data_IF_181956140250
#
_entry.id   IF_181956140250
#
_cell.length_a   1.000
_cell.length_b   1.000
_cell.length_c   1.000
_cell.angle_alpha   90.00
_cell.angle_beta   90.00
_cell.angle_gamma   90.00
#
_symmetry.space_group_name_H-M   'P 1'
#
loop_
_entity.id
_entity.type
_entity.pdbx_description
1 polymer ?
#
# COMPACT_ATOMS: atom_id res chain seq x y z
N UNK A 1 5.16 2.42 5.74
CA UNK A 1 3.52 2.54 4.84
C UNK A 1 3.49 1.36 3.82
N UNK A 2 2.70 0.67 3.71
CA UNK A 2 1.62 -0.03 3.33
C UNK A 2 0.61 0.10 2.45
N UNK A 3 0.27 -0.77 1.82
CA UNK A 3 -0.35 -0.44 0.45
C UNK A 3 -0.39 -1.87 -0.53
N UNK A 4 -1.67 -1.89 -1.38
CA UNK A 4 -1.97 -2.92 -2.28
C UNK A 4 -0.94 -3.13 -2.98
N UNK A 5 -0.71 -4.65 -3.29
CA UNK A 5 0.11 -4.42 -5.03
C UNK A 5 -1.12 -4.63 -5.99
N UNK A 6 -0.28 -4.61 -7.22
CA UNK A 6 -1.13 -4.76 -8.64
C UNK A 6 -1.82 -6.23 -8.30
N UNK A 7 -1.00 -7.65 -7.76
CA UNK A 7 -1.60 -8.70 -7.85
C UNK A 7 -2.92 -8.58 -6.71
N UNK A 8 -3.10 -7.49 -5.48
CA UNK A 8 -3.97 -7.51 -4.38
C UNK A 8 -4.91 -6.40 -4.83
N UNK A 9 -5.04 -5.45 -6.12
CA UNK A 9 -5.44 -4.74 -6.47
C UNK A 9 -6.95 -4.60 -7.26
N UNK A 10 -7.90 -4.67 -6.86
CA UNK A 10 -9.28 -5.14 -7.81
C UNK A 10 -9.14 -3.52 -8.33
N UNK A 11 -8.54 -2.76 -9.18
CA UNK A 11 -8.84 -1.29 -9.87
C UNK A 11 -7.41 -0.91 -10.64
N UNK A 12 -6.95 -1.94 -11.59
CA UNK A 12 -5.76 -1.20 -12.13
C UNK A 12 -5.16 0.49 -12.41
N UNK A 13 -6.88 0.82 -12.45
CA UNK A 13 -5.98 2.72 -12.60
C UNK A 13 -5.84 3.36 -11.87
N UNK A 14 -6.18 2.56 -9.99
CA UNK A 14 -5.32 3.15 -9.22
C UNK A 14 -4.26 2.64 -8.86
N UNK A 15 -3.95 1.66 -9.05
CA UNK A 15 -2.63 1.18 -9.28
C UNK A 15 -1.83 1.77 -10.07
N UNK A 16 -2.04 2.26 -11.63
CA UNK A 16 -1.18 3.02 -12.36
C UNK A 16 -1.17 4.20 -12.02
N UNK A 17 -1.86 4.92 -11.40
CA UNK A 17 -1.29 6.28 -10.50
C UNK A 17 -0.39 6.16 -9.28
N UNK A 18 -0.28 5.63 -8.84
CA UNK A 18 0.09 4.65 -7.55
C UNK A 18 1.88 4.39 -8.26
N UNK A 19 2.02 3.78 -9.14
CA UNK A 19 3.61 2.97 -9.26
C UNK A 19 4.48 4.01 -9.44
N UNK A 20 4.44 5.03 -9.91
CA UNK A 20 5.43 6.02 -10.38
C UNK A 20 5.84 6.80 -9.41
N UNK A 21 5.48 6.44 -7.98
CA UNK A 21 5.60 7.22 -6.42
C UNK A 21 6.82 6.19 -5.87
N UNK A 22 6.79 5.13 -6.26
CA UNK A 22 7.44 4.06 -5.15
C UNK A 22 9.01 4.28 -5.07
N UNK A 23 9.98 4.79 -6.34
CA UNK A 23 11.24 5.01 -6.61
C UNK A 23 11.35 6.52 -5.76
N UNK A 24 10.33 7.13 -5.95
CA UNK A 24 10.52 8.63 -5.29
C UNK A 24 10.33 8.43 -3.84
N UNK A 25 9.33 7.69 -3.19
CA UNK A 25 9.51 7.39 -1.98
C UNK A 25 10.23 6.98 -1.51
N UNK A 26 10.96 5.70 -2.00
CA UNK A 26 12.10 4.95 -1.21
C UNK A 26 13.25 5.70 -1.13
N UNK A 27 13.61 6.39 -2.35
CA UNK A 27 14.74 7.82 -1.95
C UNK A 27 14.58 8.73 -1.01
N UNK A 28 13.39 8.79 -0.31
CA UNK A 28 12.94 9.55 0.49
C UNK A 28 13.19 8.67 2.30
N UNK A 29 13.35 7.29 2.29
CA UNK A 29 13.78 6.69 3.31
C UNK A 29 12.44 5.76 3.35
N UNK A 30 11.33 6.04 2.75
CA UNK A 30 10.06 5.47 3.38
C UNK A 30 10.62 3.96 3.07
N UNK A 31 10.14 3.38 4.05
CA UNK A 31 9.80 1.66 4.07
C UNK A 31 8.19 1.29 3.67
N UNK A 32 8.77 0.71 2.12
CA UNK A 32 7.27 0.70 1.66
C UNK A 32 6.96 -0.93 1.05
N UNK A 33 6.17 -1.67 1.61
CA UNK A 33 5.72 -2.94 2.04
C UNK A 33 3.98 -3.16 1.07
N UNK A 34 3.90 -3.89 0.13
CA UNK A 34 2.86 -3.95 -0.80
C UNK A 34 2.11 -5.62 -0.83
N UNK A 35 0.76 -5.91 -0.42
CA UNK A 35 0.35 -6.68 0.24
C UNK A 35 0.10 -7.76 -1.12
N UNK A 36 0.83 -9.21 -0.45
CA UNK A 36 0.76 -10.53 -1.20
C UNK A 36 -1.04 -10.60 -1.56
N UNK A 37 -1.43 -11.20 -2.45
CA UNK A 37 -3.00 -11.58 -2.79
C UNK A 37 -3.10 -13.01 -1.87
N UNK A 38 -4.27 -13.14 -1.19
CA UNK A 38 -4.73 -14.31 -1.01
C UNK A 38 -3.72 -14.86 0.55
N UNK A 39 -2.71 -14.56 1.46
CA UNK A 39 -1.94 -14.97 2.05
C UNK A 39 -2.35 -14.10 3.36
N UNK A 40 -2.87 -13.25 3.49
CA UNK A 40 -3.57 -12.28 5.03
C UNK A 40 -4.75 -13.40 5.66
N UNK A 41 -3.75 -14.29 5.99
CA UNK A 41 -4.56 -15.62 7.32
C UNK A 41 -4.61 -14.92 8.83
N UNK A 42 -5.62 -13.85 8.98
CA UNK A 42 -5.43 -13.61 10.35
C UNK A 42 -6.82 -13.38 10.50
N UNK A 43 -7.74 -14.21 11.41
CA UNK A 43 -9.24 -13.94 11.93
C UNK A 43 -9.27 -12.12 12.02
N UNK A 44 -9.61 -11.47 11.41
CA UNK A 44 -10.89 -10.12 10.95
C UNK A 44 -11.04 -9.82 10.17
N UNK A 45 -11.67 -10.14 9.63
CA UNK A 45 -12.21 -9.40 8.25
C UNK A 45 -12.87 -8.36 8.58
N UNK A 46 -12.71 -7.10 9.24
CA UNK A 46 -13.37 -6.08 10.15
C UNK A 46 -13.67 -5.66 9.15
N UNK A 47 -13.38 -5.32 7.86
CA UNK A 47 -13.91 -4.48 6.98
C UNK A 47 -13.71 -4.50 5.48
N UNK A 48 -14.76 -5.75 5.10
CA UNK A 48 -15.21 -6.10 3.37
C UNK A 48 -14.33 -5.75 2.53
N UNK A 49 -13.79 -7.08 2.17
CA UNK A 49 -14.36 -7.52 0.80
C UNK A 49 -13.10 -8.59 0.38
N UNK A 50 -13.77 -9.61 -0.42
CA UNK A 50 -13.51 -10.92 -0.81
C UNK A 50 -12.19 -10.72 -1.67
N UNK A 51 -10.72 -11.45 -1.32
CA UNK A 51 -9.73 -10.80 -2.50
C UNK A 51 -8.87 -9.87 -1.59
N UNK A 52 -7.60 -10.04 -0.96
CA UNK A 52 -7.05 -9.42 -0.07
C UNK A 52 -6.59 -8.15 -0.45
N UNK A 53 -7.52 -7.02 -0.36
CA UNK A 53 -7.48 -5.64 -0.32
C UNK A 53 -7.48 -5.16 0.76
N UNK A 54 -6.33 -4.25 1.31
CA UNK A 54 -6.26 -3.26 2.23
C UNK A 54 -7.34 -1.88 2.09
N UNK A 55 -8.56 -2.41 2.81
CA UNK A 55 -9.52 -1.00 3.02
C UNK A 55 -8.60 0.01 4.29
N UNK A 56 -7.93 -0.43 5.34
CA UNK A 56 -7.74 0.72 6.02
C UNK A 56 -6.71 1.92 5.72
N UNK A 57 -7.24 2.90 6.46
CA UNK A 57 -6.56 4.15 5.89
C UNK A 57 -5.94 4.93 7.19
N UNK A 58 -5.15 4.60 7.83
CA UNK A 58 -4.62 5.11 9.17
C UNK A 58 -2.88 5.17 9.00
N UNK A 59 -2.72 6.04 10.17
CA UNK A 59 -1.11 6.44 10.21
C UNK A 59 -0.76 7.04 11.79
N UNK A 60 -0.20 7.18 12.17
CA UNK A 60 0.47 6.97 13.49
C UNK A 60 1.61 8.18 13.11
N UNK A 61 1.92 9.16 14.02
CA UNK A 61 3.29 10.08 14.03
C UNK A 61 3.55 10.13 15.70
N UNK A 62 4.68 10.21 16.08
CA UNK A 62 5.53 10.08 17.17
C UNK A 62 5.22 8.94 18.23
N UNK A 63 4.17 7.44 17.83
CA UNK A 63 4.06 6.61 18.88
C UNK A 63 2.68 7.12 19.16
N UNK A 64 2.32 8.19 19.71
CA UNK A 64 0.92 8.85 20.16
C UNK A 64 -0.22 9.35 19.66
N UNK A 65 -0.10 9.69 18.85
CA UNK A 65 -0.95 10.59 17.99
C UNK A 65 -1.59 9.49 16.69
N UNK A 66 -2.33 9.39 16.52
CA UNK A 66 -2.91 8.81 15.18
C UNK A 66 -4.20 9.16 14.25
N UNK A 67 -4.64 8.89 13.08
CA UNK A 67 -5.35 8.51 12.34
C UNK A 67 -5.95 7.87 11.89
N UNK A 68 -7.24 7.40 12.01
CA UNK A 68 -8.21 6.53 11.28
C UNK A 68 -9.40 7.43 10.48
N UNK A 69 -9.76 6.49 9.28
CA UNK A 69 -10.57 7.14 8.66
C UNK A 69 -10.92 7.03 6.99
N UNK A 70 -11.55 7.46 6.01
CA UNK A 70 -11.89 6.91 4.83
C UNK A 70 -11.21 8.40 4.04
N UNK A 71 -10.30 9.25 4.68
CA UNK A 71 -8.98 9.80 3.92
C UNK A 71 -7.84 9.45 3.35
N UNK A 72 -7.65 9.46 2.13
CA UNK A 72 -7.01 8.72 1.29
C UNK A 72 -5.80 9.78 1.11
N UNK A 73 -4.58 9.69 0.96
CA UNK A 73 -3.28 10.34 0.83
C UNK A 73 -3.34 10.85 -0.48
N UNK A 74 -4.57 11.82 -1.67
CA UNK A 74 -4.85 12.27 -2.63
C UNK A 74 -5.53 13.36 -2.73
N UNK A 75 -5.17 13.78 -3.62
CA UNK A 75 -5.62 15.59 -3.99
C UNK A 75 -7.53 15.25 -3.71
N UNK A 76 -8.04 14.13 -4.15
CA UNK A 76 -9.35 13.77 -4.53
C UNK A 76 -10.20 13.87 -3.23
N UNK A 77 -9.65 13.16 -1.91
CA UNK A 77 -9.90 12.70 -0.76
C UNK A 77 -9.26 14.14 -0.12
N UNK A 78 -8.34 15.07 -0.48
CA UNK A 78 -8.47 16.78 0.03
C UNK A 78 -8.89 17.56 -0.64
N UNK A 79 -9.60 17.76 -1.68
CA UNK A 79 -10.19 18.90 -2.35
C UNK A 79 -11.79 18.64 -2.42
N UNK A 80 -12.18 17.13 -2.76
CA UNK A 80 -13.59 16.84 -3.67
C UNK A 80 -14.21 15.53 -2.72
N UNK A 81 -14.13 14.86 -2.16
CA UNK A 81 -14.75 14.04 -1.27
C UNK A 81 -14.87 14.68 0.00
N UNK A 82 -16.54 13.83 0.52
CA UNK A 82 -16.58 14.71 2.02
C UNK A 82 -15.70 12.98 3.10
N UNK A 83 -15.14 13.61 3.08
CA UNK A 83 -14.38 12.61 4.49
C UNK A 83 -14.72 12.34 6.12
N UNK A 84 -14.57 11.22 6.45
CA UNK A 84 -15.01 11.06 7.89
C UNK A 84 -13.80 10.27 8.54
N UNK A 85 -13.19 10.97 10.10
CA UNK A 85 -12.18 9.58 10.51
C UNK A 85 -12.11 10.42 12.27
N UNK A 86 -11.64 9.66 12.74
CA UNK A 86 -11.08 10.01 14.33
C UNK A 86 -9.47 10.22 14.15
N UNK A 87 -9.50 11.47 14.63
CA UNK A 87 -8.15 11.82 15.44
C UNK A 87 -7.98 11.50 16.48
N UNK A 88 -7.00 10.49 17.15
CA UNK A 88 -6.73 9.97 18.80
C UNK A 88 -5.19 10.94 19.00
N UNK A 89 -4.93 11.17 20.18
CA UNK A 89 -3.80 11.23 21.15
C UNK A 89 -3.31 10.05 22.66
N UNK A 90 -3.29 8.92 21.91
CA UNK A 90 -3.67 8.08 23.02
C UNK A 90 -2.59 6.80 22.46
N UNK A 91 -1.16 7.10 23.44
CA UNK A 91 -0.59 5.69 22.76
C UNK A 91 -0.33 4.03 22.95
N UNK A 92 -1.40 3.79 23.81
CA UNK A 92 -2.00 2.42 23.55
C UNK A 92 -2.79 2.18 22.57
N UNK A 93 -3.40 3.24 22.46
CA UNK A 93 -4.08 2.89 20.54
C UNK A 93 -3.45 3.03 19.23
N UNK A 94 -1.95 3.88 19.54
CA UNK A 94 -1.22 3.72 18.63
C UNK A 94 -0.53 2.55 18.52
N UNK A 95 0.19 2.26 19.79
CA UNK A 95 1.03 0.65 19.66
C UNK A 95 0.04 -0.50 18.75
N UNK A 96 -1.43 -0.41 19.54
CA UNK A 96 -2.16 -1.47 18.87
C UNK A 96 -2.56 -0.94 17.60
N UNK A 97 -2.37 0.60 16.44
CA UNK A 97 -2.17 0.23 15.17
C UNK A 97 -0.93 0.21 14.82
N UNK A 98 -0.24 0.31 15.31
CA UNK A 98 1.48 -0.18 14.98
C UNK A 98 1.79 -2.00 15.53
N UNK A 99 1.10 -2.36 15.90
CA UNK A 99 0.93 -4.00 16.05
C UNK A 99 0.28 -4.69 14.78
N UNK A 100 -0.68 -4.11 14.29
CA UNK A 100 -1.56 -4.41 13.25
C UNK A 100 -0.86 -4.07 11.31
N UNK A 101 -0.61 -3.30 11.93
CA UNK A 101 0.60 -2.68 10.58
C UNK A 101 1.92 -3.63 10.82
N UNK A 102 2.82 -3.76 11.40
CA UNK A 102 3.48 -4.56 11.43
C UNK A 102 3.04 -6.48 11.36
N UNK A 103 1.68 -6.59 11.81
CA UNK A 103 1.49 -8.09 11.43
C UNK A 103 1.04 -7.88 9.81
N UNK A 104 0.91 -6.78 9.60
CA UNK A 104 0.45 -7.09 7.76
C UNK A 104 1.86 -6.87 7.22
N UNK A 105 2.40 -6.25 7.43
CA UNK A 105 4.07 -6.16 6.70
C UNK A 105 5.00 -6.83 7.31
N UNK A 106 4.84 -8.42 7.50
CA UNK A 106 5.34 -9.51 7.52
C UNK A 106 5.67 -10.07 6.33
N UNK A 107 6.99 -11.43 6.16
CA UNK A 107 7.20 -11.65 4.46
C UNK A 107 5.91 -12.72 4.02
N UNK A 108 4.84 -13.12 5.50
CA UNK A 108 3.78 -13.91 4.71
C UNK A 108 2.86 -12.78 4.18
N UNK A 109 2.38 -11.82 4.28
CA UNK A 109 1.31 -10.98 4.04
C UNK A 109 1.80 -9.70 2.83
N UNK A 110 3.31 -9.70 2.82
CA UNK A 110 3.66 -8.29 1.99
C UNK A 110 5.07 -8.27 1.99
N UNK A 111 4.89 -7.67 0.52
CA UNK A 111 6.61 -7.64 -0.39
C UNK A 111 7.07 -6.49 0.49
N UNK A 112 8.38 -6.34 0.67
CA UNK A 112 8.88 -5.16 1.16
C UNK A 112 9.41 -5.08 -0.43
N UNK A 113 9.27 -3.34 -0.84
CA UNK A 113 9.82 -2.93 -2.48
C UNK A 113 11.30 -2.39 -1.56
N UNK A 114 12.40 -2.56 -2.40
CA UNK A 114 13.63 -2.02 -2.56
C UNK A 114 13.57 -1.43 -3.88
N UNK A 115 14.78 -0.35 -3.71
CA UNK A 115 15.58 0.18 -4.84
C UNK A 115 16.56 -0.70 -4.98
N UNK A 116 17.12 -0.88 -5.53
CA UNK A 116 18.71 -1.44 -5.91
C UNK A 116 19.57 -0.09 -6.60
N UNK A 117 20.67 -0.60 -6.74
CA UNK A 117 21.51 0.38 -6.97
C UNK A 117 21.68 1.10 -9.01
N UNK A 118 21.05 -0.03 -9.03
CA UNK A 118 21.13 0.29 -10.28
C UNK A 118 19.72 1.29 -10.95
N UNK A 119 18.66 1.46 -9.61
CA UNK A 119 17.71 2.36 -9.72
C UNK A 119 16.40 1.29 -9.91
N UNK A 120 16.72 0.25 -10.11
CA UNK A 120 15.68 -0.73 -10.53
C UNK A 120 14.99 -1.36 -9.41
N UNK A 121 13.65 -1.47 -9.46
CA UNK A 121 12.65 -1.57 -8.17
C UNK A 121 12.78 -3.16 -7.90
N UNK A 122 12.60 -3.61 -6.88
CA UNK A 122 12.70 -5.13 -5.90
C UNK A 122 12.22 -5.35 -5.29
N UNK A 123 11.51 -6.33 -5.28
CA UNK A 123 10.59 -7.22 -4.29
C UNK A 123 10.90 -8.38 -3.66
N UNK A 124 10.92 -8.44 -2.24
CA UNK A 124 11.22 -9.41 -1.35
C UNK A 124 10.37 -9.40 -0.36
N UNK A 125 10.66 -11.06 -0.14
CA UNK A 125 9.87 -11.17 1.07
C UNK A 125 11.24 -12.66 1.65
N UNK A 126 10.96 -12.67 2.78
CA UNK A 126 11.49 -13.91 3.59
C UNK A 126 12.28 -14.88 3.22
N UNK A 127 13.52 -14.21 2.74
CA UNK A 127 14.58 -15.58 2.29
C UNK A 127 14.18 -15.76 0.88
N UNK A 128 12.97 -15.88 0.03
CA UNK A 128 12.93 -15.89 -1.01
C UNK A 128 13.49 -14.93 -2.06
N UNK A 129 13.59 -15.43 -3.47
CA UNK A 129 14.66 -14.73 -4.49
C UNK A 129 13.48 -13.02 -4.56
N UNK A 130 14.70 -12.30 -4.79
CA UNK A 130 14.16 -10.92 -5.26
C UNK A 130 13.20 -10.64 -6.52
N UNK A 131 12.07 -10.04 -6.66
CA UNK A 131 11.23 -10.24 -7.54
C UNK A 131 12.09 -9.10 -8.79
N UNK A 132 12.15 -9.01 -10.01
CA UNK A 132 12.53 -7.89 -10.50
C UNK A 132 11.54 -7.31 -11.15
N UNK A 133 10.23 -7.53 -11.19
CA UNK A 133 8.83 -6.98 -11.63
C UNK A 133 7.79 -7.36 -10.29
N UNK A 134 6.43 -7.03 -10.81
CA UNK A 134 6.00 -6.69 -10.02
C UNK A 134 4.59 -8.49 -9.92
N UNK A 135 5.62 -9.00 -8.40
CA UNK A 135 4.68 -10.31 -8.37
C UNK A 135 3.68 -11.10 -8.18
N UNK A 136 3.14 -11.76 -8.63
CA UNK A 136 2.37 -12.84 -9.29
C UNK A 136 1.09 -11.93 -10.25
N UNK A 137 1.75 -11.35 -10.88
CA UNK A 137 1.10 -10.45 -12.30
C UNK A 137 1.14 -11.40 -13.60
N UNK A 138 0.52 -11.22 -14.46
CA UNK A 138 0.58 -11.22 -15.84
C UNK A 138 1.54 -10.50 -16.67
N UNK A 139 1.82 -10.39 -17.65
CA UNK A 139 2.56 -9.61 -18.59
C UNK A 139 1.80 -8.75 -19.13
N UNK A 140 0.48 -8.78 -19.64
CA UNK A 140 -0.28 -8.27 -20.18
C UNK A 140 -1.10 -7.16 -19.17
N UNK A 141 -1.13 -7.71 -17.86
CA UNK A 141 -1.78 -6.95 -16.62
C UNK A 141 -1.01 -5.72 -16.73
N UNK A 142 0.18 -6.07 -16.58
CA UNK A 142 1.93 -4.66 -16.66
C UNK A 142 1.69 -3.97 -17.87
N UNK A 143 1.39 -4.28 -18.43
CA UNK A 143 1.98 -4.10 -20.04
C UNK A 143 0.53 -2.59 -19.61
N UNK A 144 -0.72 -3.42 -19.69
CA UNK A 144 -2.19 -2.42 -19.12
C UNK A 144 -1.67 -1.38 -18.53
N UNK A 145 -1.59 -1.74 -17.47
CA UNK A 145 -0.97 -0.39 -16.20
C UNK A 145 -0.18 0.38 -16.45
N UNK A 146 1.16 -0.12 -17.50
CA UNK A 146 2.20 1.08 -17.92
C UNK A 146 1.56 1.70 -18.52
N UNK A 147 0.88 1.40 -19.78
CA UNK A 147 -0.26 2.46 -20.50
C UNK A 147 -1.14 3.14 -19.78
N UNK A 148 -1.85 2.89 -18.57
CA UNK A 148 -2.72 3.97 -18.22
C UNK A 148 -1.92 4.49 -17.51
N UNK A 149 -0.63 4.36 -16.98
CA UNK A 149 0.38 5.37 -16.27
C UNK A 149 0.39 6.57 -16.93
N UNK A 150 0.56 6.88 -17.87
CA UNK A 150 0.42 7.98 -18.96
C UNK A 150 -0.88 8.85 -19.10
N UNK A 151 -1.76 8.12 -18.92
CA UNK A 151 -2.68 9.51 -18.76
C UNK A 151 -2.84 10.32 -17.72
N UNK A 152 -3.16 11.53 -17.66
CA UNK A 152 -3.40 12.33 -16.67
C UNK A 152 -4.37 12.57 -15.63
N UNK A 153 -4.47 11.20 -15.00
CA UNK A 153 -5.24 10.85 -13.92
C UNK A 153 -5.12 11.02 -12.74
N UNK A 154 -3.81 11.29 -12.54
CA UNK A 154 -3.52 11.57 -11.33
C UNK A 154 -4.28 12.81 -10.57
N UNK A 155 -5.03 13.53 -10.28
CA UNK A 155 -5.61 14.38 -9.84
C UNK A 155 -6.90 14.20 -9.80
N UNK A 156 -7.65 12.92 -10.44
CA UNK A 156 -8.81 12.29 -10.32
C UNK A 156 -8.53 11.04 -9.68
N UNK A 157 -7.42 10.89 -9.09
CA UNK A 157 -7.31 9.25 -8.01
C UNK A 157 -7.28 9.93 -6.86
#
# INVERSE_FOLDING_TARGET
>A
MQTNSLAASDVPMVHAGYMGWRAPLLRQGVALYELRPGRAGTERELLGSSGASLHTKAFVVDGARGFVGSFNFDPRSAQLNTEMGVVFDQPALAAEVRRLFDAGTRPESAWRVELAADGSLRWQAGGERAWTHEPETSAGLRALVWLLSWLPIESQL
#
